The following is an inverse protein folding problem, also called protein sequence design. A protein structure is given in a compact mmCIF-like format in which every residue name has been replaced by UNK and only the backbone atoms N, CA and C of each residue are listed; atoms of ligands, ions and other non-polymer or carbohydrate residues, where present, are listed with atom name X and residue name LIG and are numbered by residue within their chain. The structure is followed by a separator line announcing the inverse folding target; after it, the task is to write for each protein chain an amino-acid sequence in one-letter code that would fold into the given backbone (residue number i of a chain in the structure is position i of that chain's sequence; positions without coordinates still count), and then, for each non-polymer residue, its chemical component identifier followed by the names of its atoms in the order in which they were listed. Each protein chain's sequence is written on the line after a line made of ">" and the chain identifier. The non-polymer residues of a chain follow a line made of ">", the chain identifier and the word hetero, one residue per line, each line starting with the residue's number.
data_IF_415406352114
#
_entry.id   IF_415406352114
#
_cell.length_a   1.000
_cell.length_b   1.000
_cell.length_c   1.000
_cell.angle_alpha   90.00
_cell.angle_beta   90.00
_cell.angle_gamma   90.00
#
_symmetry.space_group_name_H-M   'P 1'
#
loop_
_entity.id
_entity.type
_entity.pdbx_description
1 polymer ?
#
# COMPACT_ATOMS: atom_id res chain seq x y z
N UNK A 1 -4.80 20.55 -30.62
CA UNK A 1 -5.87 20.44 -29.87
C UNK A 1 -7.35 19.72 -29.51
N UNK A 2 -6.87 18.48 -29.13
CA UNK A 2 -8.00 17.45 -29.39
C UNK A 2 -7.24 16.19 -28.24
N UNK A 3 -7.02 16.94 -27.41
CA UNK A 3 -6.28 15.59 -25.63
C UNK A 3 -6.87 15.86 -24.41
N UNK A 4 -8.23 16.14 -24.38
CA UNK A 4 -8.96 16.96 -23.49
C UNK A 4 -10.16 15.89 -23.02
N UNK A 5 -10.29 14.37 -23.86
CA UNK A 5 -11.40 13.90 -23.83
C UNK A 5 -10.82 12.45 -24.25
N UNK A 6 -9.21 11.65 -23.25
CA UNK A 6 -8.86 10.46 -23.32
C UNK A 6 -9.78 10.41 -21.59
N UNK A 7 -11.11 10.01 -22.15
CA UNK A 7 -11.75 8.67 -20.42
C UNK A 7 -10.01 8.73 -19.79
N UNK A 8 -9.93 8.70 -18.16
CA UNK A 8 -9.40 7.29 -17.57
C UNK A 8 -9.23 6.16 -17.88
N UNK A 9 -8.31 5.21 -17.80
CA UNK A 9 -8.33 3.81 -17.63
C UNK A 9 -9.32 3.04 -16.38
N UNK A 10 -10.10 2.25 -16.98
CA UNK A 10 -11.37 1.63 -15.79
C UNK A 10 -10.60 1.36 -14.59
N UNK A 11 -9.32 0.91 -14.76
CA UNK A 11 -8.19 0.68 -13.40
C UNK A 11 -8.12 1.87 -12.57
N UNK A 12 -7.88 3.21 -13.33
CA UNK A 12 -7.65 4.03 -12.70
C UNK A 12 -8.77 4.86 -11.85
N UNK A 13 -9.94 4.60 -12.74
CA UNK A 13 -11.42 4.97 -11.95
C UNK A 13 -11.91 4.55 -10.68
N UNK A 14 -11.20 3.35 -10.72
CA UNK A 14 -11.64 2.93 -9.35
C UNK A 14 -10.44 3.07 -8.20
N UNK A 15 -9.25 3.81 -8.39
CA UNK A 15 -8.57 3.90 -7.58
C UNK A 15 -9.51 4.88 -6.27
N UNK A 16 -8.56 4.74 -4.80
CA UNK A 16 -9.54 5.44 -3.63
C UNK A 16 -9.04 6.90 -4.37
N UNK A 17 -10.05 7.94 -3.86
CA UNK A 17 -9.75 9.39 -4.60
C UNK A 17 -8.08 9.67 -4.06
N UNK A 18 -7.57 9.39 -2.54
CA UNK A 18 -6.54 9.86 -1.73
C UNK A 18 -5.32 9.42 -2.69
N UNK A 19 -5.24 8.13 -3.44
CA UNK A 19 -4.57 7.57 -4.32
C UNK A 19 -4.40 8.63 -5.07
N UNK A 20 -3.90 9.83 -5.48
CA UNK A 20 -3.85 10.98 -6.77
C UNK A 20 -2.75 10.87 -7.70
N UNK A 21 -2.88 10.16 -8.83
CA UNK A 21 -2.06 10.05 -9.69
C UNK A 21 -2.55 10.90 -10.64
N UNK A 22 -0.98 11.65 -11.18
CA UNK A 22 -0.97 12.22 -12.23
C UNK A 22 -1.73 12.09 -13.45
N UNK A 23 -1.93 13.19 -14.45
CA UNK A 23 -2.00 12.57 -15.80
C UNK A 23 -1.19 11.47 -16.37
N UNK A 24 0.20 11.84 -16.72
CA UNK A 24 1.31 11.43 -16.85
C UNK A 24 1.69 9.97 -16.52
N UNK A 25 0.95 10.18 -15.38
CA UNK A 25 1.17 8.28 -14.38
C UNK A 25 0.66 7.67 -14.95
N UNK A 26 -0.51 8.37 -15.25
CA UNK A 26 -2.04 7.23 -15.19
C UNK A 26 -1.62 6.60 -17.29
N UNK A 27 -1.19 7.54 -17.81
CA UNK A 27 -0.74 7.26 -19.25
C UNK A 27 0.23 6.55 -19.08
N UNK A 28 1.17 6.65 -18.64
CA UNK A 28 2.70 5.42 -18.47
C UNK A 28 2.10 4.52 -17.71
N UNK A 29 1.46 4.06 -16.95
CA UNK A 29 0.94 3.15 -16.72
C UNK A 29 0.31 2.29 -17.42
N UNK A 30 -0.83 2.83 -17.68
CA UNK A 30 -1.68 2.50 -19.12
C UNK A 30 -1.45 1.55 -20.26
N UNK A 31 0.23 2.40 -20.39
CA UNK A 31 0.96 1.62 -21.72
C UNK A 31 1.16 0.74 -21.22
N UNK A 32 2.03 0.53 -20.04
CA UNK A 32 2.79 -0.98 -19.46
C UNK A 32 1.92 -1.81 -19.55
N UNK A 33 0.19 -1.68 -18.99
CA UNK A 33 -0.70 -2.34 -18.97
C UNK A 33 -1.04 -2.94 -20.11
N UNK A 34 -1.11 -2.12 -21.35
CA UNK A 34 -1.23 -2.72 -22.65
C UNK A 34 -0.32 -3.01 -23.54
N UNK A 35 0.82 -3.07 -22.61
CA UNK A 35 1.95 -3.53 -23.65
C UNK A 35 1.71 -5.21 -23.26
N UNK A 36 1.93 -5.47 -21.80
CA UNK A 36 1.81 -6.72 -21.50
C UNK A 36 0.46 -7.79 -21.67
N UNK A 37 -0.45 -6.84 -21.63
CA UNK A 37 -1.79 -7.30 -21.82
C UNK A 37 -2.49 -7.47 -20.77
N UNK A 38 -1.94 -6.96 -19.86
CA UNK A 38 -2.83 -7.10 -18.04
C UNK A 38 -4.37 -6.71 -18.07
N UNK A 39 -5.45 -7.19 -17.18
CA UNK A 39 -6.49 -7.02 -17.48
C UNK A 39 -6.65 -5.79 -16.31
N UNK A 40 -7.70 -4.80 -16.65
CA UNK A 40 -7.81 -3.64 -15.29
C UNK A 40 -8.25 -4.32 -14.10
N UNK A 41 -8.69 -4.97 -13.69
CA UNK A 41 -8.76 -5.63 -12.39
C UNK A 41 -7.54 -6.08 -12.40
N UNK A 42 -6.73 -6.81 -12.87
CA UNK A 42 -5.71 -7.51 -12.28
C UNK A 42 -4.51 -6.22 -11.62
N UNK A 43 -4.70 -5.45 -13.11
CA UNK A 43 -3.93 -3.98 -12.70
C UNK A 43 -3.88 -3.30 -11.64
N UNK A 44 -5.17 -3.29 -11.98
CA UNK A 44 -5.76 -2.16 -10.07
C UNK A 44 -5.40 -2.52 -8.93
N UNK A 45 -5.30 -4.14 -9.13
CA UNK A 45 -5.14 -4.92 -7.64
C UNK A 45 -3.35 -4.81 -7.31
N UNK A 46 -2.76 -4.87 -8.74
CA UNK A 46 -1.20 -4.73 -8.55
C UNK A 46 -1.10 -3.06 -7.91
N UNK A 47 -1.62 -2.35 -8.59
CA UNK A 47 -1.18 -0.85 -8.39
C UNK A 47 -1.74 -0.54 -6.60
N UNK A 48 -2.72 -1.06 -6.38
CA UNK A 48 -2.95 -0.73 -4.83
C UNK A 48 -2.46 -1.58 -3.68
N UNK A 49 -1.52 -2.63 -4.60
CA UNK A 49 -0.12 -3.17 -3.29
C UNK A 49 0.58 -2.70 -3.42
N UNK A 50 1.14 -1.79 -4.61
CA UNK A 50 2.29 -1.38 -4.73
C UNK A 50 2.84 -0.75 -2.94
N UNK A 51 4.37 -1.06 -3.16
CA UNK A 51 4.54 0.12 -2.02
C UNK A 51 4.48 1.23 -1.56
N UNK A 52 5.11 2.31 -2.68
CA UNK A 52 4.55 3.39 -2.71
C UNK A 52 2.83 4.35 -2.54
N UNK A 53 2.09 3.16 -2.78
CA UNK A 53 0.76 3.19 -2.79
C UNK A 53 0.06 3.04 -1.50
N UNK A 54 0.79 2.08 -0.57
CA UNK A 54 0.84 1.68 0.78
C UNK A 54 1.35 2.86 1.50
N UNK A 55 2.19 3.45 1.07
CA UNK A 55 2.96 4.14 2.27
C UNK A 55 2.12 5.49 1.97
N UNK A 56 1.27 6.01 0.84
CA UNK A 56 0.57 7.38 0.88
C UNK A 56 -0.64 6.53 1.68
N UNK A 57 -1.94 5.59 1.51
CA UNK A 57 -2.34 5.32 2.06
C UNK A 57 -2.62 5.10 3.55
N UNK A 58 -1.48 4.79 3.95
CA UNK A 58 -1.17 4.56 5.59
C UNK A 58 -1.01 6.10 5.86
N UNK A 59 0.11 7.15 5.26
CA UNK A 59 0.17 8.47 5.55
C UNK A 59 -1.19 9.32 5.64
N UNK A 60 -2.31 8.87 4.59
CA UNK A 60 -3.29 9.80 4.37
C UNK A 60 -4.23 8.98 5.70
N UNK A 61 -4.25 7.71 6.06
CA UNK A 61 -4.69 7.23 7.05
C UNK A 61 -4.59 7.88 8.55
N UNK A 62 -2.88 8.29 8.44
CA UNK A 62 -2.57 8.52 9.73
C UNK A 62 -3.09 10.11 9.91
N UNK A 63 -2.85 11.13 8.84
CA UNK A 63 -3.61 12.51 8.88
C UNK A 63 -5.26 12.29 9.21
N UNK A 64 -5.88 11.38 8.57
CA UNK A 64 -7.15 11.32 9.60
C UNK A 64 -7.69 11.15 10.62
N UNK A 65 -6.75 10.36 10.90
CA UNK A 65 -7.02 9.95 12.54
C UNK A 65 -6.39 10.94 12.96
N UNK A 66 -5.40 11.53 12.94
CA UNK A 66 -5.05 12.54 13.97
C UNK A 66 -5.43 13.75 14.14
N UNK A 67 -6.58 13.82 15.91
CA UNK A 67 -7.82 14.69 16.26
C UNK A 67 -7.40 15.10 17.42
N UNK A 68 -7.54 16.16 17.58
CA UNK A 68 -7.40 16.16 19.01
C UNK A 68 -7.97 15.75 19.71
N UNK A 69 -6.92 15.14 20.99
CA UNK A 69 -7.54 14.04 21.64
C UNK A 69 -7.12 12.57 21.77
N UNK A 70 -6.59 12.23 20.53
CA UNK A 70 -5.81 10.81 20.27
C UNK A 70 -4.00 11.26 20.40
N UNK A 71 -3.20 10.71 21.21
CA UNK A 71 -1.86 9.82 21.10
C UNK A 71 -1.16 10.55 20.19
N UNK A 72 -0.45 9.81 19.60
CA UNK A 72 1.07 9.32 18.32
C UNK A 72 0.33 7.65 18.47
N UNK A 73 0.40 7.45 19.48
CA UNK A 73 0.75 5.86 20.14
C UNK A 73 -0.86 5.28 19.57
N UNK A 74 -1.58 6.44 20.42
CA UNK A 74 -3.21 5.44 19.32
C UNK A 74 -3.42 5.74 18.09
N UNK A 75 -3.18 6.67 17.46
CA UNK A 75 -3.27 6.70 15.88
C UNK A 75 -2.54 5.77 15.01
N UNK A 76 -1.30 5.63 15.62
CA UNK A 76 -0.23 4.21 15.17
C UNK A 76 -0.66 2.89 15.48
N UNK A 77 -1.54 2.64 16.43
CA UNK A 77 -1.75 1.13 16.92
C UNK A 77 -3.49 1.01 16.14
N UNK A 78 -4.34 1.86 15.71
CA UNK A 78 -5.43 2.26 14.96
C UNK A 78 -4.93 1.24 13.28
N UNK A 79 -3.86 2.52 12.60
CA UNK A 79 -3.07 2.23 11.58
C UNK A 79 -2.98 0.70 11.41
N UNK A 80 -1.92 0.28 12.57
CA UNK A 80 -1.36 -1.37 12.69
C UNK A 80 -2.39 -2.00 12.97
N UNK A 81 -3.64 -2.14 13.21
CA UNK A 81 -4.93 -2.80 13.59
C UNK A 81 -5.05 -2.98 12.41
N UNK A 82 -5.71 -1.80 11.62
CA UNK A 82 -6.32 -2.41 9.67
C UNK A 82 -5.53 -2.65 9.20
N UNK A 83 -4.04 -2.50 9.58
CA UNK A 83 -3.21 -3.51 8.40
C UNK A 83 -3.00 -4.56 8.59
N UNK A 84 -2.97 -5.23 9.88
CA UNK A 84 -3.12 -6.22 10.29
C UNK A 84 -4.67 -7.04 10.24
N UNK A 85 -5.63 -6.65 10.64
CA UNK A 85 -6.31 -7.19 9.62
C UNK A 85 -6.70 -7.57 8.05
N UNK A 86 -6.07 -7.15 7.01
CA UNK A 86 -5.95 -7.28 5.85
C UNK A 86 -4.87 -8.40 5.78
N UNK A 87 -3.94 -8.35 6.65
CA UNK A 87 -2.63 -8.92 6.23
C UNK A 87 -3.63 -10.82 6.92
N UNK A 88 -4.02 -10.57 7.80
CA UNK A 88 -4.89 -11.94 8.68
C UNK A 88 -5.94 -12.68 7.57
N UNK A 89 -6.83 -12.16 7.17
CA UNK A 89 -7.40 -12.65 6.16
C UNK A 89 -6.31 -13.40 4.98
N UNK A 90 -5.46 -13.07 4.41
CA UNK A 90 -4.81 -13.97 3.21
C UNK A 90 -3.88 -14.47 3.90
N UNK A 91 -3.75 -14.98 5.43
CA UNK A 91 -2.69 -16.19 6.05
C UNK A 91 -1.79 -15.10 6.33
N UNK A 92 -1.38 -13.87 6.26
CA UNK A 92 -0.29 -13.28 6.37
C UNK A 92 0.45 -13.38 8.19
N UNK A 93 1.24 -13.17 8.65
CA UNK A 93 1.94 -12.90 10.08
C UNK A 93 2.26 -11.36 10.15
N UNK A 94 1.68 -10.45 10.12
CA UNK A 94 2.38 -9.12 10.25
C UNK A 94 3.13 -8.86 11.40
N UNK A 95 4.02 -8.63 11.51
CA UNK A 95 4.90 -8.48 12.31
C UNK A 95 4.73 -9.14 13.50
N UNK A 96 4.33 -10.46 13.21
CA UNK A 96 4.20 -11.68 14.43
C UNK A 96 3.18 -11.51 14.91
N UNK A 97 1.79 -10.52 14.69
CA UNK A 97 0.78 -10.38 15.35
C UNK A 97 -0.17 -11.74 15.35
N UNK A 98 0.04 -12.01 14.02
CA UNK A 98 -0.81 -13.38 13.92
C UNK A 98 -0.34 -14.24 14.45
N UNK A 99 0.51 -14.98 15.17
CA UNK A 99 1.18 -16.01 15.89
C UNK A 99 0.62 -16.25 17.28
N UNK A 100 0.51 -14.80 17.91
CA UNK A 100 0.17 -14.80 19.41
C UNK A 100 -1.41 -13.92 19.03
N UNK A 101 -2.27 -14.21 18.17
CA UNK A 101 -3.62 -13.28 18.50
C UNK A 101 -4.61 -13.79 19.04
N UNK A 102 -4.65 -15.52 19.07
CA UNK A 102 -5.59 -16.29 20.11
C UNK A 102 -5.13 -15.95 21.51
N UNK A 103 -3.87 -15.26 22.00
CA UNK A 103 -3.64 -15.00 23.66
C UNK A 103 -3.60 -13.65 23.69
N UNK A 104 -4.63 -12.79 23.93
CA UNK A 104 -4.60 -11.26 24.60
C UNK A 104 -3.71 -11.20 25.40
N UNK A 105 -3.19 -11.55 26.10
CA UNK A 105 -2.08 -10.97 26.72
C UNK A 105 -0.91 -11.02 26.00
N UNK A 106 -0.20 -11.88 24.92
CA UNK A 106 0.86 -12.13 24.46
C UNK A 106 0.22 -10.95 22.81
N UNK A 107 -1.00 -10.62 22.35
CA UNK A 107 -0.84 -9.94 21.64
C UNK A 107 -0.78 -8.64 21.71
N UNK A 108 -1.10 -8.15 23.24
CA UNK A 108 -1.21 -6.76 23.68
C UNK A 108 0.47 -6.21 24.11
N UNK A 109 1.15 -7.15 24.38
CA UNK A 109 2.80 -7.95 24.78
C UNK A 109 3.31 -7.05 23.00
N UNK A 110 2.92 -8.17 22.18
CA UNK A 110 4.25 -7.64 21.00
C UNK A 110 3.44 -6.58 20.44
N UNK A 111 2.47 -6.15 20.25
CA UNK A 111 1.72 -3.99 20.12
C UNK A 111 2.10 -3.56 20.59
N UNK A 112 2.94 -3.41 22.14
CA UNK A 112 3.58 -2.84 22.90
C UNK A 112 5.28 -2.81 22.34
N UNK A 113 5.50 -3.92 22.13
CA UNK A 113 7.03 -4.07 21.35
C UNK A 113 6.72 -3.09 20.07
N UNK A 114 5.91 -3.41 19.29
CA UNK A 114 6.18 -2.67 18.04
C UNK A 114 6.15 -1.15 17.89
N UNK A 115 5.14 -1.05 19.11
CA UNK A 115 4.77 0.76 19.59
C UNK A 115 5.97 1.61 20.06
N UNK A 116 6.60 0.22 21.09
CA UNK A 116 8.30 0.64 21.57
C UNK A 116 9.34 1.12 20.21
N UNK A 117 9.58 0.37 19.29
CA UNK A 117 10.58 -0.19 18.08
C UNK A 117 9.61 1.39 17.56
N UNK A 118 8.41 1.36 17.08
CA UNK A 118 8.31 2.48 16.04
C UNK A 118 7.18 3.41 16.63
N UNK A 119 7.76 4.52 16.89
CA UNK A 119 7.27 6.10 17.97
C UNK A 119 6.45 6.72 17.05
N UNK A 120 6.64 6.46 15.61
CA UNK A 120 6.38 7.65 14.64
C UNK A 120 5.95 6.83 13.15
N UNK A 121 4.95 7.78 12.33
CA UNK A 121 4.19 7.09 11.24
C UNK A 121 5.10 6.36 10.25
N UNK A 122 6.18 7.21 10.07
CA UNK A 122 7.72 7.00 9.11
C UNK A 122 8.19 5.76 9.57
N UNK A 123 8.67 5.53 10.37
CA UNK A 123 9.17 4.52 11.16
C UNK A 123 8.15 2.97 10.85
N UNK A 124 7.10 3.17 11.63
CA UNK A 124 5.98 2.28 11.12
C UNK A 124 5.69 1.58 10.34
N UNK A 125 5.49 2.66 8.93
CA UNK A 125 5.36 2.55 7.29
C UNK A 125 6.20 1.36 7.02
N UNK A 126 7.85 2.21 7.24
CA UNK A 126 9.31 1.43 7.15
C UNK A 126 8.98 -0.21 7.51
N UNK A 127 8.71 -0.15 8.68
CA UNK A 127 8.53 -1.60 8.97
C UNK A 127 7.38 -2.82 8.42
N UNK A 128 6.05 -1.89 7.91
CA UNK A 128 5.43 -2.60 7.00
C UNK A 128 5.92 -3.04 5.91
N UNK A 129 6.34 -1.78 5.16
CA UNK A 129 6.91 -1.94 3.61
C UNK A 129 7.89 -3.27 3.75
N UNK A 130 8.67 -3.14 4.57
CA UNK A 130 9.76 -3.85 4.77
C UNK A 130 9.12 -5.37 5.04
N UNK A 131 8.37 -5.67 5.75
CA UNK A 131 7.64 -7.01 5.48
C UNK A 131 7.18 -7.17 4.67
N UNK A 132 6.51 -6.32 4.00
CA UNK A 132 5.62 -7.17 2.62
C UNK A 132 6.41 -6.93 1.75
N UNK A 133 7.40 -6.57 1.47
CA UNK A 133 8.60 -6.78 0.28
C UNK A 133 8.88 -7.79 0.29
N UNK A 134 9.12 -8.59 1.83
CA UNK A 134 9.41 -10.08 2.16
C UNK A 134 8.47 -11.17 1.87
N UNK A 135 7.29 -10.88 1.58
CA UNK A 135 6.37 -11.62 1.08
C UNK A 135 6.22 -11.36 -0.54
N UNK A 136 6.42 -12.52 -1.01
CA UNK A 136 6.58 -12.68 -2.48
C UNK A 136 5.17 -11.83 -3.08
N UNK A 137 5.23 -10.86 -3.74
CA UNK A 137 4.09 -10.11 -4.25
C UNK A 137 3.66 -10.74 -4.75
N UNK A 138 2.17 -11.02 -4.89
CA UNK A 138 1.07 -11.68 -5.81
C UNK A 138 1.27 -10.91 -7.31
N UNK A 139 1.76 -11.80 -8.11
CA UNK A 139 2.26 -10.87 -9.55
C UNK A 139 1.20 -11.27 -10.05
N UNK A 140 0.67 -10.33 -11.34
CA UNK A 140 -0.25 -10.85 -12.15
C UNK A 140 0.61 -12.23 -12.67
N UNK A 141 -0.22 -13.19 -12.81
CA UNK A 141 0.21 -14.83 -13.47
C UNK A 141 1.03 -14.65 -15.02
N UNK A 142 1.61 -13.41 -15.50
CA UNK A 142 2.10 -13.30 -16.89
C UNK A 142 3.77 -13.20 -17.08
N UNK A 143 3.91 -13.96 -18.15
CA UNK A 143 5.05 -13.69 -18.61
C UNK A 143 6.06 -12.16 -18.54
N UNK A 144 6.62 -11.55 -17.68
CA UNK A 144 7.32 -10.91 -17.54
C UNK A 144 7.28 -9.28 -16.96
N UNK A 145 6.37 -10.07 -16.02
CA UNK A 145 6.37 -9.72 -15.07
C UNK A 145 7.14 -8.93 -13.93
N UNK A 146 8.75 -9.19 -14.02
CA UNK A 146 10.20 -8.25 -13.49
C UNK A 146 9.95 -7.29 -14.17
N UNK A 147 9.84 -6.91 -15.21
CA UNK A 147 10.06 -5.76 -16.39
C UNK A 147 8.66 -4.98 -16.10
N UNK A 148 7.32 -5.64 -15.84
CA UNK A 148 6.36 -4.42 -15.59
C UNK A 148 6.79 -3.90 -14.12
N UNK A 149 7.16 -4.71 -12.90
CA UNK A 149 7.57 -4.21 -11.90
C UNK A 149 8.47 -3.36 -11.79
N UNK A 150 9.86 -3.49 -12.40
CA UNK A 150 10.28 -2.37 -12.57
C UNK A 150 9.96 -1.04 -13.47
N UNK A 151 9.15 -0.73 -14.40
CA UNK A 151 8.69 0.38 -15.13
C UNK A 151 7.42 0.75 -14.24
N UNK A 152 6.80 0.29 -13.36
CA UNK A 152 5.60 0.47 -12.60
C UNK A 152 6.60 1.38 -11.24
N UNK A 153 7.74 0.51 -10.98
CA UNK A 153 8.35 1.16 -9.76
C UNK A 153 8.76 3.03 -10.25
N UNK A 154 9.98 2.68 -11.37
CA UNK A 154 10.62 3.72 -11.61
C UNK A 154 8.86 4.86 -11.71
N UNK A 155 8.33 5.08 -12.83
CA UNK A 155 6.46 5.67 -12.44
C UNK A 155 5.93 6.05 -11.06
N UNK A 156 6.37 5.33 -10.37
CA UNK A 156 5.79 5.58 -8.85
C UNK A 156 6.86 6.17 -7.87
N UNK A 157 8.18 6.21 -7.99
CA UNK A 157 9.13 5.98 -7.24
C UNK A 157 8.88 7.73 -7.35
N UNK A 158 9.06 8.58 -8.64
CA UNK A 158 8.91 10.31 -8.76
C UNK A 158 8.19 10.96 -7.75
N UNK A 159 6.95 10.01 -7.44
CA UNK A 159 6.08 10.88 -6.85
C UNK A 159 6.10 10.81 -5.74
N UNK A 160 6.83 10.65 -4.61
CA UNK A 160 7.13 11.26 -3.28
C UNK A 160 7.86 12.32 -3.10
N UNK A 161 8.12 13.07 -4.21
CA UNK A 161 9.55 13.90 -3.50
C UNK A 161 7.88 15.39 -3.46
N UNK A 162 7.33 15.29 -2.96
CA UNK A 162 5.92 16.50 -2.64
C UNK A 162 5.60 16.54 -1.21
#
# INVERSE_FOLDING_TARGET
>A
MFEFLRKSPKWATQLPPHIELTKPEIDGLELIRKEFGIDNEEFQLYIMGHPQITRRTLLHQYRHYKSPGLTEKDVLQVILAQRFFSHFEIGNDLLGLRSVAEDESKYVARLEEIMMQHTNIESLIDAILEYEERQEPTPPAQAGYEKVATRVNEILKHTLRN
#
